data_IF_640368649740
#
_entry.id   IF_640368649740
#
_cell.length_a   1.000
_cell.length_b   1.000
_cell.length_c   1.000
_cell.angle_alpha   90.00
_cell.angle_beta   90.00
_cell.angle_gamma   90.00
#
_symmetry.space_group_name_H-M   'P 1'
#
loop_
_entity.id
_entity.type
_entity.pdbx_description
1 polymer ?
#
# COMPACT_ATOMS: atom_id res chain seq x y z
N UNK A 1 0.15 -14.30 6.22
CA UNK A 1 0.84 -15.11 7.65
C UNK A 1 0.54 -14.17 8.53
N UNK A 2 1.32 -13.44 8.80
CA UNK A 2 0.99 -12.26 9.91
C UNK A 2 0.05 -11.78 10.10
N UNK A 3 -0.69 -11.38 9.24
CA UNK A 3 -2.13 -11.00 9.40
C UNK A 3 -2.90 -12.08 9.87
N UNK A 4 -3.02 -13.02 10.04
CA UNK A 4 -3.85 -13.90 10.14
C UNK A 4 -3.23 -14.41 11.70
N UNK A 5 -2.33 -14.64 12.08
CA UNK A 5 -1.77 -14.49 13.36
C UNK A 5 -2.22 -13.27 14.30
N UNK A 6 -1.44 -11.90 13.61
CA UNK A 6 -2.10 -10.97 14.35
C UNK A 6 -3.33 -10.47 14.37
N UNK A 7 -4.60 -11.10 13.90
CA UNK A 7 -5.68 -11.07 13.98
C UNK A 7 -6.28 -12.08 15.82
N UNK A 8 -5.68 -13.38 15.33
CA UNK A 8 -5.74 -14.31 16.40
C UNK A 8 -4.98 -13.94 17.80
N UNK A 9 -3.88 -13.16 17.60
CA UNK A 9 -3.31 -13.05 19.18
C UNK A 9 -3.72 -11.53 19.46
N UNK A 10 -4.69 -10.53 18.72
CA UNK A 10 -5.00 -9.38 19.38
C UNK A 10 -6.67 -9.83 19.83
N UNK A 11 -7.13 -11.02 19.44
CA UNK A 11 -8.30 -11.46 20.12
C UNK A 11 -7.94 -12.34 21.94
N UNK A 12 -6.91 -12.92 21.78
CA UNK A 12 -6.43 -13.96 22.70
C UNK A 12 -5.71 -13.02 23.45
N UNK A 13 -4.48 -12.49 23.49
CA UNK A 13 -3.21 -12.06 24.48
C UNK A 13 -3.73 -10.57 24.46
N UNK A 14 -4.23 -9.81 23.85
CA UNK A 14 -5.01 -8.54 24.04
C UNK A 14 -3.91 -7.74 22.97
N UNK A 15 -4.10 -6.77 22.98
CA UNK A 15 -3.60 -5.81 21.92
C UNK A 15 -2.83 -5.71 22.15
N UNK A 16 -1.79 -4.98 23.90
CA UNK A 16 -0.59 -4.68 23.49
C UNK A 16 0.45 -5.40 23.70
N UNK A 17 0.56 -7.11 23.83
CA UNK A 17 1.25 -7.66 23.89
C UNK A 17 1.50 -8.08 22.16
N UNK A 18 0.35 -8.00 21.21
CA UNK A 18 -0.12 -8.08 20.17
C UNK A 18 1.09 -7.26 19.72
N UNK A 19 1.26 -5.76 20.12
CA UNK A 19 2.63 -4.52 19.23
C UNK A 19 3.55 -5.10 19.61
N UNK A 20 3.95 -6.01 20.87
CA UNK A 20 5.45 -5.91 21.28
C UNK A 20 5.76 -7.19 20.61
N UNK A 21 5.29 -7.95 20.22
CA UNK A 21 5.70 -8.74 19.08
C UNK A 21 6.09 -8.74 17.94
N UNK A 22 5.18 -8.28 17.35
CA UNK A 22 5.53 -7.29 16.08
C UNK A 22 6.85 -6.38 16.18
N UNK A 23 6.62 -5.46 17.17
CA UNK A 23 8.38 -4.72 17.55
C UNK A 23 9.18 -5.98 17.08
N UNK A 24 9.14 -6.76 18.23
CA UNK A 24 10.58 -7.94 18.24
C UNK A 24 10.31 -8.44 16.70
N UNK A 25 9.38 -9.00 16.16
CA UNK A 25 9.89 -9.62 14.55
C UNK A 25 10.16 -8.17 13.77
N UNK A 26 9.92 -6.95 13.53
CA UNK A 26 10.51 -5.68 13.34
C UNK A 26 12.26 -5.63 13.60
N UNK A 27 12.69 -5.62 14.85
CA UNK A 27 13.79 -5.22 15.35
C UNK A 27 14.40 -6.79 15.07
N UNK A 28 14.20 -7.73 14.87
CA UNK A 28 14.82 -8.79 14.86
C UNK A 28 15.32 -9.07 13.04
N UNK A 29 14.33 -8.58 11.77
CA UNK A 29 14.93 -8.12 10.67
C UNK A 29 14.99 -7.38 10.46
N UNK A 30 15.75 -5.95 11.23
CA UNK A 30 16.58 -4.81 10.86
C UNK A 30 17.98 -5.07 11.13
N UNK A 31 17.73 -6.11 12.17
CA UNK A 31 18.79 -6.99 12.74
C UNK A 31 19.80 -7.71 11.82
N UNK A 32 19.14 -8.94 11.08
CA UNK A 32 19.33 -9.90 9.65
C UNK A 32 19.74 -8.76 8.56
N UNK A 33 19.39 -7.60 8.39
CA UNK A 33 19.40 -6.41 7.32
C UNK A 33 20.76 -5.98 7.35
N UNK A 34 20.90 -5.31 8.75
CA UNK A 34 22.66 -4.61 9.50
C UNK A 34 23.49 -5.51 8.98
N UNK A 35 23.29 -7.18 9.10
CA UNK A 35 24.64 -8.02 9.57
C UNK A 35 24.60 -8.65 7.73
N UNK A 36 23.50 -8.15 7.48
CA UNK A 36 23.16 -9.28 5.77
C UNK A 36 24.21 -9.20 4.99
N UNK A 37 25.35 -10.18 5.19
CA UNK A 37 26.07 -10.62 4.16
C UNK A 37 25.77 -11.33 3.10
N UNK A 38 25.30 -12.60 3.32
CA UNK A 38 24.24 -12.95 2.48
C UNK A 38 22.71 -13.01 2.17
N UNK A 39 22.50 -13.48 0.74
CA UNK A 39 21.30 -13.22 0.27
C UNK A 39 20.10 -14.25 0.70
N UNK A 40 20.47 -15.68 1.79
CA UNK A 40 19.80 -16.05 2.43
C UNK A 40 19.47 -15.35 3.99
N UNK A 41 20.30 -14.56 4.28
CA UNK A 41 19.94 -13.78 5.66
C UNK A 41 18.98 -12.59 5.32
N UNK A 42 19.59 -11.92 4.12
CA UNK A 42 18.04 -10.85 3.74
C UNK A 42 17.32 -11.30 3.52
N UNK A 43 16.80 -13.03 2.36
CA UNK A 43 15.17 -13.55 2.46
C UNK A 43 14.76 -13.77 4.24
N UNK A 44 15.46 -14.25 5.17
CA UNK A 44 15.17 -14.33 6.28
C UNK A 44 14.50 -13.01 7.31
N UNK A 45 15.19 -11.84 6.83
CA UNK A 45 15.17 -10.39 7.63
C UNK A 45 13.54 -10.08 6.18
N UNK A 46 13.44 -10.82 5.49
CA UNK A 46 12.12 -10.10 4.79
C UNK A 46 10.68 -10.74 5.21
N UNK A 47 11.05 -11.83 5.30
CA UNK A 47 10.12 -13.13 6.42
C UNK A 47 9.74 -12.50 7.69
N UNK A 48 10.39 -12.18 8.28
CA UNK A 48 10.31 -11.23 9.45
C UNK A 48 10.00 -9.63 9.46
N UNK A 49 10.12 -9.08 8.53
CA UNK A 49 9.24 -7.63 7.89
C UNK A 49 8.19 -8.21 7.96
N UNK A 50 7.81 -8.90 6.77
CA UNK A 50 6.48 -9.37 6.28
C UNK A 50 5.57 -9.96 7.80
N UNK A 51 5.97 -10.79 8.48
CA UNK A 51 5.31 -10.81 10.02
C UNK A 51 5.14 -10.20 10.61
N UNK A 52 5.78 -9.49 11.17
CA UNK A 52 5.89 -8.28 11.97
C UNK A 52 4.91 -7.19 11.09
N UNK A 53 5.61 -6.64 9.97
CA UNK A 53 4.23 -5.40 9.39
C UNK A 53 2.89 -6.08 9.42
N UNK A 54 2.55 -7.06 9.09
CA UNK A 54 1.48 -7.83 9.45
C UNK A 54 0.35 -8.20 10.49
N UNK A 55 1.30 -8.40 11.41
CA UNK A 55 1.19 -8.46 12.45
C UNK A 55 0.46 -7.17 13.08
N UNK A 56 1.51 -6.15 12.98
CA UNK A 56 1.42 -4.96 13.61
C UNK A 56 0.30 -3.87 12.77
N UNK A 57 -0.23 -4.16 11.75
CA UNK A 57 -1.50 -3.34 11.09
C UNK A 57 -2.54 -3.59 11.79
N UNK A 58 -2.81 -4.80 11.92
CA UNK A 58 -3.84 -5.75 12.19
C UNK A 58 -4.51 -5.39 13.74
N UNK A 59 -3.76 -5.08 14.89
CA UNK A 59 -3.22 -4.89 15.60
C UNK A 59 -3.51 -3.17 16.58
N UNK A 60 -2.80 -2.71 15.53
CA UNK A 60 -2.89 -1.26 15.23
C UNK A 60 -4.13 -0.84 15.14
N UNK A 61 -4.65 -1.14 14.25
CA UNK A 61 -5.78 -0.63 13.61
C UNK A 61 -7.10 -1.01 14.63
N UNK A 62 -6.79 -1.92 15.33
CA UNK A 62 -7.93 -2.71 16.21
C UNK A 62 -7.78 -1.68 17.48
N UNK A 63 -6.65 -1.61 18.14
CA UNK A 63 -5.96 -0.90 19.18
C UNK A 63 -6.55 0.55 19.38
N UNK A 64 -6.16 1.35 18.15
CA UNK A 64 -6.77 2.84 17.93
C UNK A 64 -8.07 3.03 17.94
N UNK A 65 -8.66 2.11 17.97
CA UNK A 65 -10.51 1.79 17.69
C UNK A 65 -11.11 1.66 19.16
N UNK A 66 -9.60 0.91 19.83
CA UNK A 66 -10.50 0.51 21.32
C UNK A 66 -10.15 1.34 22.26
N UNK A 67 -9.13 2.07 22.38
CA UNK A 67 -8.88 3.76 23.02
C UNK A 67 -9.53 5.09 22.56
N UNK A 68 -9.84 5.13 21.45
CA UNK A 68 -10.32 6.04 20.95
C UNK A 68 -11.74 5.79 21.70
N UNK A 69 -11.68 7.63 22.56
CA UNK A 69 -13.08 7.65 23.74
C UNK A 69 -14.31 7.47 23.11
N UNK A 70 -14.97 6.46 23.23
CA UNK A 70 -16.70 6.62 23.21
C UNK A 70 -16.60 7.44 24.26
N UNK A 71 -17.14 8.78 24.50
CA UNK A 71 -18.11 9.43 25.23
C UNK A 71 -18.88 8.12 25.42
N UNK A 72 -19.51 7.82 27.15
CA UNK A 72 -20.13 6.98 27.21
C UNK A 72 -20.12 5.71 27.17
N UNK A 73 -19.18 4.55 28.54
CA UNK A 73 -19.80 3.27 29.16
C UNK A 73 -18.44 2.81 29.41
N UNK A 74 -18.36 2.29 31.00
CA UNK A 74 -19.53 2.08 31.76
C UNK A 74 -19.16 0.76 32.07
N UNK A 75 -18.02 0.48 33.28
CA UNK A 75 -17.91 -0.91 34.12
C UNK A 75 -16.98 -1.33 33.78
N UNK A 76 -16.81 -2.88 34.74
CA UNK A 76 -15.77 -3.02 35.27
C UNK A 76 -15.05 -4.52 35.22
N UNK A 77 -13.85 -4.90 35.17
CA UNK A 77 -13.36 -5.84 36.21
C UNK A 77 -12.91 -7.15 35.13
N UNK A 78 -11.83 -8.31 35.24
CA UNK A 78 -10.55 -8.20 36.00
C UNK A 78 -9.66 -8.91 34.80
N UNK A 79 -8.32 -8.48 35.03
CA UNK A 79 -7.17 -9.24 34.16
C UNK A 79 -7.03 -10.55 34.70
N UNK A 80 -6.70 -11.80 34.27
CA UNK A 80 -5.55 -12.61 34.84
C UNK A 80 -4.46 -12.67 33.86
N UNK A 81 -3.08 -12.38 34.32
CA UNK A 81 -1.64 -12.24 34.37
C UNK A 81 -0.93 -12.96 35.02
N UNK A 82 -1.19 -14.60 34.77
CA UNK A 82 -0.11 -15.49 34.62
C UNK A 82 -0.03 -16.87 34.24
N UNK A 83 -1.08 -17.07 32.55
CA UNK A 83 -1.04 -18.53 31.98
C UNK A 83 0.08 -18.25 30.83
N UNK A 84 0.59 -16.84 30.49
CA UNK A 84 1.00 -16.68 29.32
C UNK A 84 2.94 -16.92 29.36
N UNK A 85 3.39 -17.61 30.61
CA UNK A 85 4.73 -18.27 30.45
C UNK A 85 4.91 -19.51 30.17
N UNK A 86 4.19 -20.16 30.79
CA UNK A 86 3.72 -21.53 30.32
C UNK A 86 3.37 -22.04 29.04
N UNK A 87 3.02 -21.64 27.63
CA UNK A 87 2.53 -21.68 26.87
C UNK A 87 3.78 -21.50 25.79
N UNK A 88 4.98 -20.89 26.26
CA UNK A 88 6.00 -20.40 25.25
C UNK A 88 6.66 -21.85 24.72
N UNK A 89 6.41 -22.90 25.46
CA UNK A 89 7.21 -24.43 25.67
C UNK A 89 6.41 -25.22 24.50
N UNK A 90 5.46 -24.97 23.46
CA UNK A 90 4.51 -25.77 23.19
C UNK A 90 4.44 -25.45 21.62
N UNK A 91 4.96 -24.53 20.92
CA UNK A 91 4.95 -23.99 19.43
C UNK A 91 6.22 -25.23 18.77
N UNK A 92 5.84 -26.50 18.16
CA UNK A 92 6.34 -27.04 16.99
C UNK A 92 5.47 -28.07 16.40
N UNK A 93 4.37 -28.19 17.25
CA UNK A 93 3.48 -29.32 16.38
C UNK A 93 1.89 -28.92 15.97
N UNK A 94 1.69 -27.41 15.85
CA UNK A 94 0.49 -27.34 15.56
C UNK A 94 0.29 -27.07 14.27
N UNK A 95 0.81 -26.84 13.20
CA UNK A 95 0.81 -26.35 12.01
C UNK A 95 -0.41 -26.65 11.25
N UNK A 96 -1.48 -27.91 11.41
CA UNK A 96 -1.79 -28.58 10.63
C UNK A 96 -3.47 -27.95 11.47
N UNK A 97 -3.50 -28.48 12.79
CA UNK A 97 -4.76 -28.36 13.69
C UNK A 97 -5.17 -26.64 14.15
N UNK A 98 -4.29 -26.01 13.66
CA UNK A 98 -4.33 -24.55 13.86
C UNK A 98 -4.92 -23.78 12.52
N UNK A 99 -4.33 -24.26 11.52
CA UNK A 99 -5.60 -24.10 10.12
C UNK A 99 -6.59 -24.51 9.69
N UNK A 100 -6.80 -25.51 10.37
CA UNK A 100 -8.14 -26.05 10.12
C UNK A 100 -8.78 -25.50 11.34
N UNK A 101 -8.74 -25.54 12.77
CA UNK A 101 -9.57 -24.85 13.69
C UNK A 101 -9.82 -23.21 13.71
N UNK A 102 -8.96 -22.52 12.53
CA UNK A 102 -9.09 -21.24 12.28
C UNK A 102 -9.88 -20.98 11.09
N UNK A 103 -9.25 -22.21 10.43
CA UNK A 103 -10.13 -22.10 8.83
C UNK A 103 -11.50 -22.33 9.52
N UNK A 104 -12.57 -23.24 10.01
CA UNK A 104 -13.47 -24.08 10.60
C UNK A 104 -13.91 -22.29 11.28
N UNK A 105 -13.15 -21.96 11.81
CA UNK A 105 -13.30 -20.60 12.73
C UNK A 105 -14.08 -19.17 11.92
N UNK A 106 -12.96 -19.54 11.14
CA UNK A 106 -13.29 -18.01 9.77
C UNK A 106 -14.75 -18.46 9.29
N UNK A 107 -14.71 -20.12 8.28
CA UNK A 107 -15.78 -20.34 7.75
C UNK A 107 -16.65 -19.77 8.39
N UNK A 108 -17.13 -20.20 9.91
CA UNK A 108 -18.59 -19.41 10.65
C UNK A 108 -18.44 -18.55 10.87
N UNK A 109 -17.91 -17.56 10.44
CA UNK A 109 -17.42 -15.86 10.91
C UNK A 109 -18.09 -15.67 9.67
N UNK A 110 -17.26 -15.77 8.60
CA UNK A 110 -17.91 -15.49 6.94
C UNK A 110 -19.54 -15.85 6.68
N UNK A 111 -19.94 -16.75 7.32
CA UNK A 111 -21.40 -17.59 6.77
C UNK A 111 -22.30 -16.18 7.87
N UNK A 112 -22.06 -15.92 9.41
CA UNK A 112 -22.51 -15.02 10.34
C UNK A 112 -23.08 -13.53 9.74
N UNK A 113 -21.56 -13.00 9.19
CA UNK A 113 -20.97 -11.75 9.10
C UNK A 113 -20.47 -11.48 8.16
N UNK A 114 -20.86 -12.17 7.04
CA UNK A 114 -20.34 -11.58 5.31
C UNK A 114 -20.44 -10.51 4.86
N UNK A 115 -21.82 -9.66 5.04
CA UNK A 115 -21.91 -8.10 4.31
C UNK A 115 -20.55 -7.25 5.29
N UNK A 116 -20.32 -7.13 6.60
CA UNK A 116 -19.45 -6.40 6.74
C UNK A 116 -17.92 -6.97 6.37
N UNK A 117 -17.63 -7.95 6.78
CA UNK A 117 -16.46 -8.76 6.30
C UNK A 117 -16.07 -8.33 4.60
N UNK A 118 -17.18 -8.43 3.56
CA UNK A 118 -16.89 -7.80 2.36
C UNK A 118 -16.72 -6.87 1.91
N UNK A 119 -18.03 -6.14 2.64
CA UNK A 119 -17.25 -4.30 2.91
C UNK A 119 -15.62 -4.01 3.22
N UNK A 120 -15.46 -4.82 3.96
CA UNK A 120 -13.74 -4.32 4.23
C UNK A 120 -12.70 -4.72 3.38
N UNK A 121 -12.94 -6.31 3.38
CA UNK A 121 -12.30 -6.84 2.22
C UNK A 121 -12.18 -6.15 0.84
N UNK A 122 -13.63 -6.15 0.07
CA UNK A 122 -13.74 -5.25 -0.77
C UNK A 122 -12.97 -4.04 -1.18
N UNK A 123 -13.27 -3.14 0.08
CA UNK A 123 -12.18 -1.95 0.21
C UNK A 123 -10.49 -2.21 -0.03
N UNK A 124 -9.80 -3.16 0.50
CA UNK A 124 -8.75 -3.75 0.50
C UNK A 124 -8.61 -3.90 -0.47
N UNK A 125 -9.06 -4.45 -1.60
CA UNK A 125 -9.30 -5.17 -2.96
C UNK A 125 -9.40 -3.71 -3.82
N UNK A 126 -10.07 -2.50 -3.47
CA UNK A 126 -10.23 -1.51 -4.13
C UNK A 126 -8.79 -0.59 -3.89
N UNK A 127 -8.55 -0.79 -2.84
CA UNK A 127 -7.01 0.16 -2.53
C UNK A 127 -5.99 -0.30 -3.43
N UNK A 128 -5.95 -1.48 -3.32
CA UNK A 128 -4.99 -2.63 -4.28
C UNK A 128 -4.71 -1.92 -5.72
N UNK A 129 -6.74 -2.12 -6.53
CA UNK A 129 -6.26 -1.37 -7.87
C UNK A 129 -6.43 -0.03 -7.96
N UNK A 130 -6.46 0.84 -6.99
CA UNK A 130 -5.78 1.84 -7.60
C UNK A 130 -4.72 2.21 -7.72
N UNK A 131 -3.61 0.77 -8.21
CA UNK A 131 -2.19 0.47 -8.36
C UNK A 131 -1.51 1.88 -7.73
N UNK A 132 -0.87 2.29 -6.20
CA UNK A 132 -0.57 3.18 -5.70
C UNK A 132 0.96 2.67 -5.61
N UNK A 133 0.66 1.43 -5.43
CA UNK A 133 1.84 0.97 -4.41
C UNK A 133 2.60 0.27 -5.55
N UNK A 134 2.21 0.35 -6.57
CA UNK A 134 3.15 -0.20 -8.12
C UNK A 134 3.68 1.75 -8.36
N UNK A 135 3.13 2.20 -8.50
CA UNK A 135 3.76 3.79 -8.69
C UNK A 135 4.60 4.16 -7.41
N UNK A 136 4.55 3.65 -6.50
CA UNK A 136 5.51 3.90 -5.37
C UNK A 136 6.61 3.09 -5.21
N UNK A 137 6.64 2.34 -6.05
CA UNK A 137 7.64 1.37 -6.10
C UNK A 137 8.36 1.18 -6.82
N UNK A 138 8.14 1.71 -8.07
CA UNK A 138 8.58 2.50 -9.61
C UNK A 138 8.87 3.87 -9.72
N UNK A 139 8.41 4.66 -8.83
CA UNK A 139 8.36 6.04 -8.82
C UNK A 139 9.91 6.53 -9.75
N UNK A 140 11.16 6.09 -9.19
CA UNK A 140 12.31 6.72 -9.67
C UNK A 140 12.49 5.89 -11.23
N UNK A 141 12.29 4.47 -11.35
CA UNK A 141 12.08 4.51 -12.91
C UNK A 141 11.31 5.10 -13.63
N UNK A 142 10.22 5.50 -13.18
CA UNK A 142 9.32 6.16 -13.92
C UNK A 142 9.90 7.11 -14.44
N UNK A 143 10.73 8.39 -13.18
CA UNK A 143 10.91 9.42 -13.59
C UNK A 143 12.03 9.08 -14.15
N UNK A 144 12.86 7.97 -14.40
CA UNK A 144 13.97 8.49 -15.18
C UNK A 144 13.58 7.75 -16.57
N UNK A 145 12.95 6.75 -16.82
CA UNK A 145 11.76 6.67 -18.07
C UNK A 145 11.07 8.17 -18.74
N UNK A 146 10.90 9.02 -17.92
CA UNK A 146 10.58 10.14 -18.42
C UNK A 146 11.63 11.34 -18.85
N UNK A 147 12.82 11.17 -18.53
CA UNK A 147 14.10 11.63 -18.90
C UNK A 147 14.45 12.61 -18.14
N UNK A 148 14.10 12.41 -17.18
CA UNK A 148 14.35 13.64 -15.52
C UNK A 148 15.35 13.64 -15.02
N UNK A 149 16.30 14.82 -15.11
CA UNK A 149 17.73 15.01 -14.86
C UNK A 149 18.39 14.45 -13.33
N UNK A 150 17.25 14.41 -12.38
CA UNK A 150 17.40 14.40 -11.12
C UNK A 150 15.98 13.59 -10.36
N UNK A 151 16.03 12.31 -10.96
CA UNK A 151 14.84 11.29 -10.38
C UNK A 151 14.68 11.43 -8.93
N UNK A 152 15.84 11.38 -8.26
CA UNK A 152 16.26 11.22 -6.96
C UNK A 152 15.07 12.52 -6.24
N UNK A 153 15.62 14.11 -6.83
CA UNK A 153 14.90 14.58 -6.25
C UNK A 153 13.58 14.87 -6.12
N UNK A 154 12.73 14.59 -7.55
CA UNK A 154 11.45 13.93 -7.79
C UNK A 154 10.84 13.03 -6.55
N UNK A 155 11.51 11.64 -6.68
CA UNK A 155 11.12 10.94 -5.57
C UNK A 155 11.14 11.47 -4.32
N UNK A 156 11.91 12.42 -3.86
CA UNK A 156 11.96 12.65 -2.56
C UNK A 156 10.57 14.09 -2.44
N UNK A 157 10.12 14.57 -3.80
CA UNK A 157 8.97 15.22 -3.81
C UNK A 157 7.43 14.03 -3.67
N UNK A 158 7.67 12.36 -4.14
CA UNK A 158 6.72 12.16 -3.97
C UNK A 158 6.40 11.73 -2.17
N UNK A 159 7.61 11.33 -1.35
CA UNK A 159 7.61 11.65 -0.12
C UNK A 159 7.12 12.72 0.79
N UNK A 160 7.51 14.00 0.47
CA UNK A 160 6.82 15.32 0.74
C UNK A 160 5.25 15.54 0.37
N UNK A 161 4.42 14.53 -0.58
CA UNK A 161 3.45 14.49 -1.00
C UNK A 161 2.36 13.98 -0.09
N UNK A 162 3.03 12.50 0.25
CA UNK A 162 2.42 11.29 0.82
C UNK A 162 2.28 12.36 2.72
N UNK A 163 3.36 13.01 2.97
CA UNK A 163 3.11 13.09 4.61
C UNK A 163 2.29 14.39 4.81
N UNK A 164 1.88 15.09 3.31
CA UNK A 164 1.11 16.39 3.24
C UNK A 164 -0.01 15.90 3.37
N UNK A 165 -0.30 14.58 2.37
CA UNK A 165 -1.61 14.31 1.87
C UNK A 165 -2.24 13.50 2.99
N UNK A 166 -1.58 13.22 4.04
CA UNK A 166 -1.66 12.22 5.52
C UNK A 166 -2.37 13.41 6.61
N UNK A 167 -1.52 14.74 7.16
CA UNK A 167 -2.15 15.37 7.24
C UNK A 167 -3.67 16.54 7.03
N UNK A 168 -3.41 16.66 5.34
CA UNK A 168 -4.65 16.68 5.15
C UNK A 168 -5.88 15.99 5.16
N UNK A 169 -5.52 14.46 5.17
CA UNK A 169 -6.10 13.50 5.47
C UNK A 169 -7.06 13.38 7.42
N UNK A 170 -5.87 13.80 7.87
CA UNK A 170 -6.39 14.30 9.37
C UNK A 170 -7.60 15.21 10.05
N UNK A 171 -7.00 16.40 8.75
CA UNK A 171 -7.96 17.85 9.42
C UNK A 171 -9.34 17.49 8.41
N UNK A 172 -9.28 16.60 7.48
CA UNK A 172 -10.63 16.42 6.83
C UNK A 172 -11.54 15.50 6.72
N UNK A 173 -10.94 14.51 7.63
CA UNK A 173 -11.54 13.07 8.17
C UNK A 173 -13.15 13.39 8.69
N UNK A 174 -12.99 14.46 9.82
CA UNK A 174 -14.04 14.79 10.67
C UNK A 174 -14.51 15.65 10.13
N UNK A 175 -14.65 16.14 9.17
CA UNK A 175 -15.06 17.26 8.13
C UNK A 175 -15.79 17.13 6.94
N UNK A 176 -15.51 16.05 6.81
CA UNK A 176 -15.96 15.43 5.23
C UNK A 176 -16.64 14.13 5.17
N UNK A 177 -16.73 13.60 6.10
CA UNK A 177 -16.74 12.21 6.30
C UNK A 177 -16.13 11.15 5.70
N UNK A 178 -15.51 9.63 5.60
CA UNK A 178 -15.04 9.03 5.42
C UNK A 178 -15.38 8.34 4.07
N UNK A 179 -16.42 8.51 3.86
CA UNK A 179 -17.28 8.25 2.43
C UNK A 179 -16.79 9.11 1.23
N UNK A 180 -17.21 10.22 1.40
CA UNK A 180 -16.88 10.86 0.54
C UNK A 180 -15.66 11.56 0.01
N UNK A 181 -14.30 11.61 0.80
CA UNK A 181 -13.19 11.76 1.01
C UNK A 181 -12.82 10.03 0.13
N UNK A 182 -13.16 8.82 0.72
CA UNK A 182 -13.07 7.60 -0.01
C UNK A 182 -13.02 7.73 -1.87
N UNK A 183 -14.45 8.92 -2.36
CA UNK A 183 -15.13 8.93 -3.29
C UNK A 183 -14.40 10.29 -4.44
N UNK A 184 -13.91 11.09 -3.69
CA UNK A 184 -12.91 12.21 -3.84
C UNK A 184 -11.80 11.79 -4.51
N UNK A 185 -10.87 10.91 -3.58
CA UNK A 185 -9.46 10.37 -3.98
C UNK A 185 -9.72 9.15 -5.09
N UNK A 186 -10.68 8.43 -5.20
CA UNK A 186 -10.81 7.63 -6.57
C UNK A 186 -10.85 8.74 -7.45
N UNK A 187 -11.97 9.46 -7.72
CA UNK A 187 -12.40 10.29 -8.84
C UNK A 187 -10.75 11.45 -9.33
N UNK A 188 -9.91 11.69 -7.95
CA UNK A 188 -8.36 12.02 -7.97
C UNK A 188 -7.81 10.97 -8.97
N UNK A 189 -7.52 9.94 -8.19
CA UNK A 189 -6.77 9.18 -9.10
C UNK A 189 -7.11 8.63 -10.60
N UNK A 190 -8.26 8.71 -10.83
CA UNK A 190 -8.45 8.39 -11.97
C UNK A 190 -8.04 9.24 -12.85
N UNK A 191 -8.59 10.98 -12.68
CA UNK A 191 -7.83 11.95 -13.39
C UNK A 191 -6.62 11.81 -13.13
N UNK A 192 -5.32 11.76 -11.94
CA UNK A 192 -4.47 11.49 -12.43
C UNK A 192 -3.34 10.66 -13.35
N UNK A 193 -4.18 9.27 -13.24
CA UNK A 193 -3.87 8.52 -14.14
C UNK A 193 -3.99 8.95 -15.55
N UNK A 194 -5.28 9.76 -16.00
CA UNK A 194 -4.95 9.96 -17.07
C UNK A 194 -4.06 11.10 -17.81
N UNK A 195 -3.85 11.93 -16.99
CA UNK A 195 -3.11 12.89 -16.80
C UNK A 195 -1.45 12.25 -16.70
N UNK A 196 -1.14 11.36 -16.33
CA UNK A 196 0.18 10.55 -16.31
C UNK A 196 0.13 9.63 -18.07
N UNK A 197 -0.53 9.18 -17.89
CA UNK A 197 -1.11 8.51 -19.36
C UNK A 197 -0.77 9.40 -20.25
N UNK A 198 -1.84 10.45 -20.67
CA UNK A 198 -1.28 11.37 -21.18
C UNK A 198 0.05 11.77 -21.85
N UNK A 199 1.00 12.57 -20.73
CA UNK A 199 2.28 12.85 -20.22
C UNK A 199 3.18 11.38 -21.68
N UNK A 200 2.75 10.52 -20.83
CA UNK A 200 3.72 9.35 -21.91
C UNK A 200 3.35 9.17 -23.00
N UNK A 201 2.09 9.53 -23.57
CA UNK A 201 1.22 9.44 -25.41
C UNK A 201 2.12 10.49 -25.85
N UNK A 202 2.44 11.98 -25.18
CA UNK A 202 2.64 13.20 -25.87
C UNK A 202 4.62 12.56 -25.73
N UNK A 203 4.87 12.30 -24.45
CA UNK A 203 6.43 12.02 -24.37
C UNK A 203 6.66 11.44 -25.74
N UNK A 204 6.31 10.27 -26.37
CA UNK A 204 6.12 9.23 -27.41
C UNK A 204 6.20 9.71 -28.83
N UNK A 205 5.11 11.02 -28.78
CA UNK A 205 5.69 11.76 -30.00
C UNK A 205 6.94 12.84 -30.42
N UNK A 206 6.81 13.30 -29.00
CA UNK A 206 8.35 14.08 -29.44
C UNK A 206 9.33 13.44 -29.74
N UNK A 207 9.77 11.85 -29.09
CA UNK A 207 10.55 10.71 -29.03
C UNK A 207 10.53 10.53 -30.67
N UNK A 208 9.12 10.41 -31.12
CA UNK A 208 9.10 10.02 -32.42
C UNK A 208 9.33 11.22 -33.48
N UNK A 209 9.25 12.20 -33.21
CA UNK A 209 9.43 13.41 -34.27
C UNK A 209 11.60 14.08 -34.05
N UNK A 210 11.78 13.47 -32.89
CA UNK A 210 13.33 14.03 -32.54
C UNK A 210 14.03 12.81 -33.30
N UNK A 211 13.55 11.91 -33.59
CA UNK A 211 13.90 10.56 -34.98
C UNK A 211 13.88 10.75 -35.77
N UNK A 212 12.66 11.83 -36.25
CA UNK A 212 12.43 11.67 -37.55
C UNK A 212 13.43 13.35 -37.79
N UNK A 213 13.79 14.12 -37.26
CA UNK A 213 14.37 14.94 -37.20
C UNK A 213 15.99 15.26 -37.34
N UNK A 214 16.20 13.97 -36.75
CA UNK A 214 17.52 13.34 -37.06
C UNK A 214 18.26 12.84 -38.64
N UNK A 215 17.17 12.40 -39.56
CA UNK A 215 16.61 12.04 -40.56
C UNK A 215 16.49 12.95 -41.65
N UNK A 216 16.17 14.12 -41.63
CA UNK A 216 16.09 15.46 -42.34
C UNK A 216 16.76 16.29 -42.42
N UNK A 217 17.94 16.76 -42.92
CA UNK A 217 18.53 18.04 -43.01
C UNK A 217 18.84 19.48 -41.59
N UNK A 218 19.42 18.40 -41.04
CA UNK A 218 19.52 19.06 -39.33
C UNK A 218 19.94 20.64 -38.83
N UNK A 219 19.49 21.63 -40.16
CA UNK A 219 19.56 22.73 -39.59
C UNK A 219 18.49 23.73 -39.46
N UNK A 220 17.80 23.60 -40.57
CA UNK A 220 16.45 24.45 -40.20
C UNK A 220 15.31 23.89 -39.22
N UNK A 221 15.54 22.28 -39.65
CA UNK A 221 14.98 22.05 -38.33
C UNK A 221 15.32 21.45 -37.34
N UNK A 222 16.49 21.59 -37.02
CA UNK A 222 16.91 21.96 -35.47
C UNK A 222 16.67 23.08 -34.81
N UNK A 223 16.50 24.20 -35.54
CA UNK A 223 16.33 25.79 -34.75
C UNK A 223 14.41 25.58 -34.62
N UNK A 224 13.88 24.87 -35.68
CA UNK A 224 12.79 24.95 -35.42
C UNK A 224 11.61 23.71 -33.99
N UNK A 225 13.01 22.38 -34.76
CA UNK A 225 12.45 21.44 -33.48
C UNK A 225 13.36 22.16 -32.05
N UNK A 226 13.97 23.00 -31.81
CA UNK A 226 14.64 23.31 -30.39
C UNK A 226 13.61 24.40 -30.30
N UNK A 227 12.88 25.13 -30.84
CA UNK A 227 11.51 25.90 -30.53
C UNK A 227 10.42 25.36 -29.53
N UNK A 228 10.23 24.05 -30.63
CA UNK A 228 9.65 22.91 -30.42
C UNK A 228 9.42 22.30 -29.06
N UNK A 229 10.70 22.02 -29.28
CA UNK A 229 11.28 20.98 -27.48
C UNK A 229 11.78 22.08 -26.85
N UNK A 230 11.66 23.37 -26.69
CA UNK A 230 11.57 24.52 -25.57
C UNK A 230 10.27 23.97 -25.23
N UNK A 231 9.33 24.43 -25.75
CA UNK A 231 8.20 24.21 -25.50
C UNK A 231 7.51 23.03 -25.24
N UNK A 232 7.94 21.69 -25.72
CA UNK A 232 7.92 20.40 -25.46
C UNK A 232 8.65 19.46 -24.49
N UNK A 233 9.47 19.94 -24.31
CA UNK A 233 10.84 19.80 -23.13
C UNK A 233 10.16 20.06 -21.73
N UNK A 234 9.53 20.75 -22.10
CA UNK A 234 9.10 21.00 -20.27
C UNK A 234 7.47 20.93 -20.46
N UNK A 235 6.82 20.11 -20.87
CA UNK A 235 5.22 20.07 -20.95
C UNK A 235 5.12 18.46 -20.52
N UNK A 236 5.16 17.39 -21.51
CA UNK A 236 5.02 16.11 -21.31
C UNK A 236 5.67 15.66 -19.83
N UNK A 237 7.43 15.82 -19.60
CA UNK A 237 7.88 15.43 -18.49
C UNK A 237 7.40 16.32 -16.84
N UNK A 238 7.05 17.27 -17.55
CA UNK A 238 6.25 18.40 -16.17
C UNK A 238 4.92 17.76 -15.95
N UNK A 239 4.03 17.19 -16.97
CA UNK A 239 2.99 16.58 -16.53
C UNK A 239 2.94 15.10 -16.13
N UNK A 240 4.34 14.60 -16.05
CA UNK A 240 3.92 13.17 -15.73
C UNK A 240 4.86 13.43 -13.92
N UNK A 241 5.51 13.85 -14.01
CA UNK A 241 5.89 14.78 -12.17
C UNK A 241 4.68 15.09 -11.23
N UNK A 242 4.15 15.86 -12.39
CA UNK A 242 3.10 16.90 -11.48
C UNK A 242 2.17 15.86 -10.69
N UNK A 243 1.71 15.07 -12.36
CA UNK A 243 0.73 14.12 -12.45
C UNK A 243 0.78 13.32 -11.26
N UNK A 244 2.25 12.61 -11.18
CA UNK A 244 2.04 11.36 -10.23
C UNK A 244 2.94 12.33 -8.88
N UNK A 245 3.10 13.07 -8.68
CA UNK A 245 2.86 14.02 -7.20
C UNK A 245 1.84 14.54 -6.80
N UNK A 246 0.65 14.74 -7.37
CA UNK A 246 -0.73 14.77 -7.35
C UNK A 246 -1.24 14.09 -7.04
N UNK A 247 -1.32 12.91 -8.06
CA UNK A 247 -1.75 11.18 -7.53
C UNK A 247 -1.21 11.15 -6.46
N UNK A 248 -0.25 11.11 -5.64
CA UNK A 248 0.46 11.03 -4.27
C UNK A 248 -0.29 11.80 -3.22
N UNK A 249 -0.71 13.12 -3.42
CA UNK A 249 -1.29 13.74 -2.39
C UNK A 249 -2.68 13.62 -2.25
N UNK A 250 -3.77 13.19 -3.81
CA UNK A 250 -5.00 12.89 -3.61
C UNK A 250 -5.13 11.19 -3.03
N UNK A 251 -4.11 10.75 -2.99
CA UNK A 251 -4.30 8.98 -2.36
C UNK A 251 -4.30 9.05 -0.96
N UNK A 252 -3.05 9.97 -0.58
CA UNK A 252 -2.79 9.47 0.80
C UNK A 252 -3.85 10.89 1.56
N UNK A 253 -4.60 11.43 1.11
CA UNK A 253 -6.22 12.18 1.80
C UNK A 253 -6.82 11.18 2.02
N UNK A 254 -6.46 10.16 1.21
CA UNK A 254 -7.78 9.27 1.06
C UNK A 254 -7.35 7.61 1.11
N UNK A 255 -7.22 6.85 0.32
CA UNK A 255 -6.64 5.82 0.35
C UNK A 255 -6.24 5.18 1.15
N UNK A 256 -5.00 5.90 1.42
CA UNK A 256 -3.58 5.55 2.21
C UNK A 256 -4.20 5.01 3.73
N UNK A 257 -5.49 6.07 4.54
CA UNK A 257 -5.38 5.93 5.78
C UNK A 257 -6.40 5.61 6.31
N UNK A 258 -8.04 6.07 4.79
CA UNK A 258 -9.02 5.24 5.39
C UNK A 258 -9.65 3.68 4.78
N UNK A 259 -8.42 3.08 4.32
CA UNK A 259 -9.09 1.89 3.90
C UNK A 259 -9.34 1.09 5.47
N UNK A 260 -7.53 1.57 6.28
CA UNK A 260 -7.95 0.87 7.03
C UNK A 260 -8.97 0.84 8.57
N UNK A 261 -8.73 2.06 8.48
CA UNK A 261 -9.79 2.57 9.00
C UNK A 261 -11.12 2.47 9.07
N UNK A 262 -12.03 2.53 8.00
CA UNK A 262 -13.24 1.81 7.08
C UNK A 262 -13.36 0.43 7.56
N UNK A 263 -12.56 -0.61 7.46
CA UNK A 263 -12.34 -1.91 7.92
C UNK A 263 -12.76 -2.47 8.96
N UNK A 264 -11.86 -1.39 9.63
CA UNK A 264 -11.98 -1.68 11.40
C UNK A 264 -13.19 -1.23 11.95
N UNK A 265 -13.99 0.32 11.00
CA UNK A 265 -15.40 0.58 11.79
C UNK A 265 -16.40 0.24 11.53
N UNK A 266 -16.51 -1.10 10.07
CA UNK A 266 -17.32 -1.60 9.40
C UNK A 266 -17.26 -2.97 10.27
N UNK A 267 -16.19 -3.57 10.86
CA UNK A 267 -16.30 -4.80 11.22
C UNK A 267 -16.84 -4.85 13.03
N UNK A 268 -17.87 -5.78 12.89
CA UNK A 268 -18.37 -5.92 14.36
C UNK A 268 -17.54 -6.47 15.84
N UNK A 269 -17.79 -6.04 16.59
CA UNK A 269 -16.84 -6.02 17.98
C UNK A 269 -16.08 -7.57 18.42
N UNK A 270 -17.17 -8.50 17.81
CA UNK A 270 -17.12 -9.60 18.70
C UNK A 270 -15.94 -10.59 17.60
N UNK A 271 -15.52 -9.83 16.53
CA UNK A 271 -14.90 -10.85 15.57
C UNK A 271 -14.16 -9.43 14.69
N UNK A 272 -13.59 -7.85 15.13
CA UNK A 272 -12.75 -7.87 14.02
C UNK A 272 -11.44 -7.61 14.45
N UNK A 273 -10.77 -8.46 15.38
CA UNK A 273 -9.65 -8.73 14.92
C UNK A 273 -8.97 -9.69 13.75
N UNK A 274 -10.39 -10.98 13.88
CA UNK A 274 -10.49 -11.86 12.66
C UNK A 274 -10.48 -10.84 11.47
N UNK A 275 -11.77 -10.38 11.47
CA UNK A 275 -12.18 -9.71 9.98
C UNK A 275 -10.99 -9.18 9.79
N UNK A 276 -10.39 -8.29 10.36
CA UNK A 276 -9.10 -7.49 9.84
C UNK A 276 -7.90 -8.13 9.67
N UNK A 277 -7.85 -9.12 10.27
CA UNK A 277 -6.66 -10.03 9.78
C UNK A 277 -6.87 -10.72 8.50
N UNK A 278 -8.25 -11.11 8.10
CA UNK A 278 -8.76 -11.42 6.58
C UNK A 278 -8.51 -10.30 5.56
N UNK A 279 -8.70 -9.15 6.26
CA UNK A 279 -8.59 -7.76 5.43
C UNK A 279 -7.32 -7.16 4.95
N UNK A 280 -6.88 -7.56 6.05
CA UNK A 280 -4.91 -7.32 5.64
C UNK A 280 -4.39 -8.36 4.69
N UNK A 281 -4.80 -9.38 4.82
CA UNK A 281 -4.77 -10.53 4.18
C UNK A 281 -4.89 -10.83 2.85
N UNK A 282 -6.23 -10.39 2.17
CA UNK A 282 -6.47 -9.96 1.43
C UNK A 282 -5.82 -8.93 0.54
N UNK A 283 -5.24 -7.80 1.30
CA UNK A 283 -5.14 -6.79 0.77
C UNK A 283 -3.52 -7.05 0.21
N UNK A 284 -3.02 -7.80 1.20
CA UNK A 284 -0.95 -8.00 1.28
C UNK A 284 -1.32 -9.21 -0.35
N UNK A 285 -2.14 -10.06 -0.33
CA UNK A 285 -2.27 -11.13 -1.39
C UNK A 285 -2.74 -10.18 -2.47
N UNK A 286 -3.29 -9.68 -3.06
CA UNK A 286 -3.65 -8.97 -4.54
C UNK A 286 -2.28 -7.59 -4.49
N UNK A 287 -2.08 -7.19 -3.61
CA UNK A 287 -0.46 -6.35 -3.76
C UNK A 287 0.54 -7.12 -4.41
N UNK A 288 0.88 -8.60 -3.89
CA UNK A 288 1.46 -9.63 -4.35
C UNK A 288 1.46 -9.67 -5.77
N UNK A 289 0.25 -10.42 -6.11
CA UNK A 289 -0.51 -10.48 -7.31
C UNK A 289 0.13 -9.44 -8.46
N UNK A 290 -0.48 -8.36 -8.20
CA UNK A 290 -0.02 -7.25 -8.83
C UNK A 290 1.14 -6.95 -9.00
N UNK A 291 2.18 -6.83 -8.05
CA UNK A 291 3.29 -6.78 -7.81
C UNK A 291 4.70 -7.65 -8.78
N UNK A 292 3.72 -9.19 -8.57
CA UNK A 292 4.55 -10.07 -9.53
C UNK A 292 4.32 -9.77 -10.78
N UNK A 293 3.14 -9.56 -11.16
CA UNK A 293 2.35 -9.40 -12.68
C UNK A 293 3.38 -8.46 -13.42
N UNK A 294 3.39 -7.49 -12.68
CA UNK A 294 3.50 -5.68 -13.32
C UNK A 294 5.17 -5.75 -13.42
N UNK A 295 6.18 -6.50 -13.11
CA UNK A 295 7.78 -6.17 -13.22
C UNK A 295 7.85 -7.07 -14.73
N UNK A 296 7.27 -8.17 -15.28
CA UNK A 296 7.69 -8.97 -16.57
C UNK A 296 6.57 -7.94 -17.79
N UNK A 297 5.48 -7.50 -16.76
CA UNK A 297 4.75 -6.88 -18.03
C UNK A 297 5.61 -5.46 -18.52
N UNK A 298 6.02 -4.61 -17.46
CA UNK A 298 7.28 -3.62 -17.83
C UNK A 298 8.50 -4.41 -19.22
N UNK A 299 8.57 -5.74 -18.56
CA UNK A 299 10.13 -5.66 -19.80
C UNK A 299 8.89 -5.94 -21.45
N UNK A 300 7.88 -6.90 -21.27
CA UNK A 300 6.93 -7.17 -22.19
C UNK A 300 6.29 -6.13 -22.97
N UNK A 301 5.89 -5.27 -22.22
CA UNK A 301 4.79 -4.38 -22.51
C UNK A 301 5.50 -2.81 -23.01
N UNK A 302 6.28 -2.76 -24.30
CA UNK A 302 6.35 -1.22 -24.47
C UNK A 302 5.38 -0.23 -24.61
N UNK A 303 6.37 1.26 -24.26
CA UNK A 303 4.95 2.25 -23.44
C UNK A 303 3.89 2.37 -24.93
N UNK A 304 4.39 1.51 -26.33
CA UNK A 304 3.04 1.33 -27.30
C UNK A 304 1.83 0.35 -26.63
N UNK A 305 1.96 -0.36 -26.04
CA UNK A 305 1.39 -1.69 -25.64
C UNK A 305 1.41 -3.20 -26.40
N UNK A 306 2.56 -2.81 -26.72
CA UNK A 306 3.24 -4.20 -28.15
C UNK A 306 3.97 -5.13 -27.08
N UNK A 307 3.74 -6.53 -26.91
CA UNK A 307 4.59 -7.25 -26.14
C UNK A 307 5.13 -7.70 -26.61
N UNK A 308 6.98 -7.52 -26.76
CA UNK A 308 8.16 -8.23 -27.10
C UNK A 308 7.53 -9.88 -27.28
N UNK A 309 7.79 -10.10 -28.69
CA UNK A 309 7.38 -11.42 -28.93
C UNK A 309 8.59 -12.12 -28.61
#
# INVERSE_FOLDING_TARGET
AGSVLGGWIADRLGRRPGLLLSDFCLLFASICFGIGTSFALVLVGRFFVGLGVGMGFVVYATYMCEIAPTDLRGDSSPRPHLVLVGRFFVGLGVGMGFVVYATYMYWRLLRTHHRPILTAVGCAVAQNLTAANSVIYFAIDIFTMAGISDPYLAGAGVGAMKFMGVICCMCLVEKLGRRVLLLLGTFGAVVCHLVIASGFLLQKTVDVHAAAATATDAAAAAAAAADAAAAAGTTPTTLLVVGMLVFMFCWNVSWAALMFVVASEVLPNSCRGVGMGLTITAFWTVAFIMQSTLEPLFVCITIAGKCFK
#
